data_IF_077116675742
#
_entry.id   IF_077116675742
#
_cell.length_a   1.000
_cell.length_b   1.000
_cell.length_c   1.000
_cell.angle_alpha   90.00
_cell.angle_beta   90.00
_cell.angle_gamma   90.00
#
_symmetry.space_group_name_H-M   'P 1'
#
loop_
_entity.id
_entity.type
_entity.pdbx_description
1 polymer ?
#
# COMPACT_ATOMS: atom_id res chain seq x y z
N UNK A 1 40.68 -83.47 -27.01
CA UNK A 1 40.58 -81.98 -26.06
C UNK A 1 41.92 -81.44 -25.96
N UNK A 2 41.97 -80.06 -26.01
CA UNK A 2 43.16 -79.15 -26.15
C UNK A 2 42.44 -78.11 -25.74
N UNK A 3 42.50 -77.51 -24.74
CA UNK A 3 41.38 -75.83 -23.70
C UNK A 3 42.91 -75.31 -24.55
N UNK A 4 42.69 -74.71 -25.35
CA UNK A 4 43.53 -73.16 -25.52
C UNK A 4 43.55 -72.16 -24.67
N UNK A 5 44.03 -71.94 -23.48
CA UNK A 5 43.90 -71.18 -22.34
C UNK A 5 44.89 -69.46 -23.11
N UNK A 6 44.45 -69.02 -24.19
CA UNK A 6 44.55 -67.56 -24.20
C UNK A 6 45.13 -66.77 -22.90
N UNK A 7 46.57 -66.64 -22.18
CA UNK A 7 45.97 -65.44 -21.00
C UNK A 7 45.85 -63.89 -21.38
N UNK A 8 44.64 -63.88 -21.04
CA UNK A 8 44.15 -62.00 -20.94
C UNK A 8 45.05 -61.32 -20.47
N UNK A 9 45.84 -60.19 -21.54
CA UNK A 9 46.38 -59.46 -21.17
C UNK A 9 45.48 -58.31 -20.29
N UNK A 10 46.31 -58.65 -18.97
CA UNK A 10 45.36 -57.45 -17.87
C UNK A 10 45.90 -55.86 -18.54
N UNK A 11 44.94 -55.61 -19.05
CA UNK A 11 45.31 -53.88 -19.57
C UNK A 11 45.54 -53.62 -17.90
N UNK A 12 46.45 -52.62 -17.53
CA UNK A 12 46.03 -51.99 -16.13
C UNK A 12 44.93 -50.93 -16.48
N UNK A 13 43.63 -51.46 -15.52
CA UNK A 13 42.73 -51.05 -14.82
C UNK A 13 43.47 -49.35 -14.54
N UNK A 14 43.24 -48.23 -15.86
CA UNK A 14 43.75 -46.90 -15.61
C UNK A 14 43.28 -46.29 -14.31
N UNK A 15 43.45 -46.13 -13.35
CA UNK A 15 43.29 -45.67 -11.80
C UNK A 15 43.36 -44.05 -11.96
N UNK A 16 42.22 -43.46 -12.69
CA UNK A 16 41.81 -41.74 -12.31
C UNK A 16 41.82 -42.02 -11.42
N UNK A 17 41.66 -42.46 -10.57
CA UNK A 17 41.03 -42.18 -9.24
C UNK A 17 39.95 -41.33 -8.72
N UNK A 18 40.29 -39.93 -10.36
CA UNK A 18 39.04 -39.16 -9.88
C UNK A 18 38.24 -38.71 -11.04
N UNK A 19 37.96 -39.68 -12.21
CA UNK A 19 37.06 -39.62 -13.11
C UNK A 19 35.48 -39.81 -12.57
N UNK A 20 34.93 -39.02 -12.13
CA UNK A 20 33.26 -39.18 -11.56
C UNK A 20 32.33 -40.35 -12.45
N UNK A 21 31.98 -40.64 -11.72
CA UNK A 21 30.77 -42.16 -12.76
C UNK A 21 30.11 -41.91 -13.08
N UNK A 22 29.89 -42.04 -14.46
CA UNK A 22 28.30 -40.94 -15.29
C UNK A 22 27.71 -40.76 -14.31
N UNK A 23 26.77 -41.92 -13.55
CA UNK A 23 25.57 -41.56 -12.95
C UNK A 23 25.86 -40.00 -12.37
N UNK A 24 27.13 -39.72 -11.23
CA UNK A 24 27.16 -38.53 -10.47
C UNK A 24 27.16 -37.84 -11.37
N UNK A 25 27.83 -37.61 -12.59
CA UNK A 25 27.63 -36.57 -13.45
C UNK A 25 26.44 -36.08 -14.13
N UNK A 26 25.34 -37.16 -14.41
CA UNK A 26 24.22 -36.89 -14.53
C UNK A 26 22.77 -35.95 -13.25
N UNK A 27 23.60 -36.64 -11.78
CA UNK A 27 23.13 -36.20 -10.78
C UNK A 27 23.68 -34.74 -10.55
N UNK A 28 25.15 -34.14 -10.78
CA UNK A 28 25.39 -32.67 -11.17
C UNK A 28 24.55 -31.92 -12.00
N UNK A 29 24.18 -32.50 -13.07
CA UNK A 29 23.68 -31.35 -14.28
C UNK A 29 22.03 -31.59 -13.66
N UNK A 30 21.56 -32.85 -13.08
CA UNK A 30 20.36 -32.39 -12.44
C UNK A 30 20.13 -31.32 -11.19
N UNK A 31 21.11 -31.71 -10.66
CA UNK A 31 21.51 -30.51 -9.26
C UNK A 31 21.29 -28.88 -9.89
N UNK A 32 22.09 -28.61 -10.70
CA UNK A 32 22.15 -27.28 -11.78
C UNK A 32 21.23 -26.95 -12.20
N UNK A 33 20.79 -27.72 -12.95
CA UNK A 33 18.83 -27.50 -13.96
C UNK A 33 18.14 -27.00 -12.52
N UNK A 34 18.38 -27.81 -10.98
CA UNK A 34 16.85 -27.51 -10.00
C UNK A 34 17.62 -26.20 -9.29
N UNK A 35 18.47 -25.61 -9.28
CA UNK A 35 19.32 -24.69 -8.69
C UNK A 35 18.78 -23.31 -9.78
N UNK A 36 19.04 -23.85 -11.54
CA UNK A 36 18.44 -22.11 -11.96
C UNK A 36 17.33 -22.05 -12.22
N UNK A 37 16.27 -23.12 -11.54
CA UNK A 37 15.12 -22.73 -11.81
C UNK A 37 14.69 -22.31 -10.45
N UNK A 38 15.11 -23.23 -9.47
CA UNK A 38 14.98 -21.60 -7.73
C UNK A 38 15.29 -20.70 -7.90
N UNK A 39 16.40 -20.52 -8.65
CA UNK A 39 17.04 -18.90 -8.91
C UNK A 39 16.16 -18.01 -9.92
N UNK A 40 15.34 -18.56 -10.94
CA UNK A 40 14.41 -18.12 -11.50
C UNK A 40 13.14 -17.55 -10.84
N UNK A 41 12.62 -18.37 -10.11
CA UNK A 41 11.71 -18.36 -9.07
C UNK A 41 12.04 -17.62 -8.13
N UNK A 42 13.00 -17.30 -7.48
CA UNK A 42 13.29 -16.40 -6.77
C UNK A 42 13.43 -14.91 -6.90
N UNK A 43 14.03 -14.82 -7.88
CA UNK A 43 13.88 -13.26 -9.14
C UNK A 43 12.62 -12.96 -9.63
N UNK A 44 11.91 -13.33 -10.25
CA UNK A 44 10.20 -13.20 -10.10
C UNK A 44 9.36 -13.02 -8.34
N UNK A 45 9.86 -13.67 -7.56
CA UNK A 45 8.79 -13.79 -6.20
C UNK A 45 10.07 -12.11 -5.55
N UNK A 46 11.24 -12.20 -6.11
CA UNK A 46 12.07 -10.59 -5.09
C UNK A 46 11.39 -9.50 -6.31
N UNK A 47 10.77 -9.73 -7.61
CA UNK A 47 10.38 -8.91 -8.44
C UNK A 47 8.75 -8.10 -8.13
N UNK A 48 7.62 -9.00 -7.41
CA UNK A 48 6.94 -9.13 -7.47
C UNK A 48 6.81 -8.49 -5.46
N UNK A 49 7.13 -8.60 -5.13
CA UNK A 49 7.89 -8.10 -3.23
C UNK A 49 7.96 -6.62 -3.57
N UNK A 50 8.67 -6.55 -4.32
CA UNK A 50 9.11 -4.95 -4.77
C UNK A 50 8.01 -4.34 -5.46
N UNK A 51 6.93 -4.89 -6.46
CA UNK A 51 5.89 -4.14 -6.67
C UNK A 51 4.91 -4.15 -5.58
N UNK A 52 4.95 -5.25 -4.46
CA UNK A 52 3.76 -4.83 -3.65
C UNK A 52 4.54 -4.02 -2.39
N UNK A 53 5.65 -3.72 -2.48
CA UNK A 53 6.21 -2.35 -1.49
C UNK A 53 6.01 -1.13 -2.18
N UNK A 54 6.62 -1.16 -3.59
CA UNK A 54 5.84 0.10 -4.59
C UNK A 54 4.05 0.07 -4.05
N UNK A 55 3.48 -0.39 -4.22
CA UNK A 55 1.73 -0.72 -4.52
C UNK A 55 0.94 -0.11 -2.59
N UNK A 56 2.05 -0.94 -1.66
CA UNK A 56 2.04 -0.48 -0.05
C UNK A 56 2.17 1.10 -0.13
N UNK A 57 3.45 1.71 -0.64
CA UNK A 57 3.80 2.75 -0.55
C UNK A 57 2.95 4.01 -0.78
N UNK A 58 2.16 4.01 -2.22
CA UNK A 58 1.39 4.54 -3.06
C UNK A 58 0.25 4.48 -1.76
N UNK A 59 -0.40 4.05 -1.53
CA UNK A 59 -1.51 3.60 -0.55
C UNK A 59 -1.27 4.16 0.71
N UNK A 60 -0.24 3.47 1.51
CA UNK A 60 -0.10 4.63 2.39
C UNK A 60 -0.04 6.48 2.08
N UNK A 61 0.22 6.86 1.40
CA UNK A 61 0.30 8.39 0.98
C UNK A 61 -1.06 8.49 0.64
N UNK A 62 -1.67 7.67 -0.11
CA UNK A 62 -3.34 8.14 -0.39
C UNK A 62 -3.84 8.39 0.39
N UNK A 63 -3.83 7.26 1.89
CA UNK A 63 -4.37 7.50 2.92
C UNK A 63 -3.88 8.66 3.98
N UNK A 64 -2.72 8.88 3.88
CA UNK A 64 -2.44 10.14 4.77
C UNK A 64 -2.81 11.44 3.83
N UNK A 65 -2.92 11.09 2.89
CA UNK A 65 -3.17 12.84 2.33
C UNK A 65 -4.89 12.49 2.32
N UNK A 66 -5.59 11.86 2.44
CA UNK A 66 -7.33 11.36 3.01
C UNK A 66 -7.08 11.98 4.51
N UNK A 67 -6.67 11.32 5.18
CA UNK A 67 -6.58 12.15 6.49
C UNK A 67 -6.39 13.59 6.48
N UNK A 68 -5.54 14.23 6.02
CA UNK A 68 -5.13 15.55 6.06
C UNK A 68 -6.51 16.37 5.36
N UNK A 69 -6.93 16.33 4.99
CA UNK A 69 -7.90 16.67 4.31
C UNK A 69 -9.43 16.90 4.93
N UNK A 70 -9.83 15.25 5.91
CA UNK A 70 -10.59 15.07 6.74
C UNK A 70 -10.30 15.96 7.69
N UNK A 71 -9.20 16.33 8.53
CA UNK A 71 -8.39 17.03 9.38
C UNK A 71 -8.47 18.30 9.17
N UNK A 72 -8.25 18.84 7.71
CA UNK A 72 -8.62 20.24 7.70
C UNK A 72 -9.92 20.22 7.70
N UNK A 73 -10.91 20.19 7.02
CA UNK A 73 -12.29 20.20 7.02
C UNK A 73 -13.02 20.11 8.31
N UNK A 74 -12.61 19.20 8.97
CA UNK A 74 -12.89 19.25 10.06
C UNK A 74 -12.65 20.67 11.59
N UNK A 75 -11.64 20.96 11.05
CA UNK A 75 -11.05 22.27 11.27
C UNK A 75 -11.85 23.58 11.32
N UNK A 76 -12.44 23.37 10.08
CA UNK A 76 -12.88 24.06 9.36
C UNK A 76 -14.41 23.99 10.05
N UNK A 77 -15.07 23.17 10.07
CA UNK A 77 -16.66 22.85 10.76
C UNK A 77 -16.46 23.17 12.76
N UNK A 78 -15.14 23.41 13.05
CA UNK A 78 -15.12 23.79 14.15
C UNK A 78 -14.98 24.97 14.53
N UNK A 79 -14.07 25.99 14.10
CA UNK A 79 -14.22 26.90 13.62
C UNK A 79 -15.53 27.69 13.04
N UNK A 80 -16.29 27.43 12.27
CA UNK A 80 -17.26 27.56 12.07
C UNK A 80 -18.26 27.48 13.22
N UNK A 81 -18.48 26.24 13.74
CA UNK A 81 -18.97 26.05 14.71
C UNK A 81 -18.95 27.33 16.04
N UNK A 82 -17.81 27.85 16.20
CA UNK A 82 -16.76 28.06 17.41
C UNK A 82 -17.28 29.74 16.99
N UNK A 83 -17.88 30.02 15.92
CA UNK A 83 -18.20 31.56 15.08
C UNK A 83 -19.65 31.78 15.12
N UNK A 84 -20.25 30.49 15.00
CA UNK A 84 -22.30 30.31 15.42
C UNK A 84 -22.55 30.83 16.89
N UNK A 85 -21.65 29.88 17.70
CA UNK A 85 -21.86 29.68 19.25
C UNK A 85 -21.61 31.11 19.73
N UNK A 86 -20.43 31.85 19.42
CA UNK A 86 -19.95 32.71 19.56
C UNK A 86 -21.06 34.34 19.76
N UNK A 87 -21.62 34.50 18.17
CA UNK A 87 -22.85 35.53 17.66
C UNK A 87 -24.05 34.81 18.46
N UNK A 88 -24.35 33.59 18.25
CA UNK A 88 -25.57 33.47 19.33
C UNK A 88 -25.89 34.11 21.06
N UNK A 89 -24.33 34.03 21.69
CA UNK A 89 -24.32 34.55 22.59
C UNK A 89 -24.71 35.90 22.89
N UNK A 90 -24.43 36.83 21.70
CA UNK A 90 -24.22 37.85 22.01
C UNK A 90 -25.97 38.17 20.90
N UNK A 91 -26.25 38.50 22.42
CA UNK A 91 -28.05 38.78 22.20
C UNK A 91 -28.07 40.05 21.14
N UNK A 92 -29.24 39.93 20.19
CA UNK A 92 -28.85 41.19 19.13
C UNK A 92 -29.59 42.63 20.09
N UNK A 93 -28.66 43.54 21.26
CA UNK A 93 -29.09 44.52 21.36
C UNK A 93 -29.20 45.61 20.83
N UNK A 94 -28.53 45.51 19.44
CA UNK A 94 -28.69 46.38 18.40
C UNK A 94 -30.23 46.59 18.03
N UNK A 95 -30.76 48.01 18.16
CA UNK A 95 -32.10 48.23 17.61
C UNK A 95 -31.91 47.70 16.42
N UNK A 96 -33.16 46.78 15.78
CA UNK A 96 -33.49 46.67 14.16
C UNK A 96 -32.96 47.63 13.40
N UNK A 97 -33.31 49.15 13.99
CA UNK A 97 -33.54 50.21 12.81
C UNK A 97 -31.95 50.86 12.47
N UNK A 98 -30.93 50.05 13.38
CA UNK A 98 -29.32 50.97 13.34
C UNK A 98 -28.51 49.58 12.23
N UNK A 99 -28.90 48.66 12.17
CA UNK A 99 -28.71 47.46 11.72
C UNK A 99 -29.05 47.58 10.06
N UNK A 100 -29.86 47.72 9.43
CA UNK A 100 -30.39 47.52 7.70
C UNK A 100 -31.36 49.02 7.64
N UNK A 101 -31.55 50.06 8.36
CA UNK A 101 -31.71 51.47 7.45
C UNK A 101 -33.33 51.06 7.41
N UNK A 102 -33.98 52.26 7.41
CA UNK A 102 -35.74 52.27 7.15
C UNK A 102 -36.01 51.40 6.03
N UNK A 103 -34.97 50.92 4.97
CA UNK A 103 -35.34 51.01 3.25
C UNK A 103 -34.81 49.14 2.81
N UNK A 104 -34.38 48.08 3.73
CA UNK A 104 -34.07 47.06 3.12
C UNK A 104 -34.43 45.60 4.02
N UNK A 105 -35.39 45.50 3.67
CA UNK A 105 -36.01 44.23 4.47
C UNK A 105 -37.20 43.43 3.40
N UNK A 106 -37.26 42.55 2.88
CA UNK A 106 -38.42 42.50 2.10
C UNK A 106 -39.47 41.64 3.12
N UNK A 107 -41.05 42.45 3.07
CA UNK A 107 -41.76 41.95 4.19
C UNK A 107 -41.88 39.95 4.64
N UNK A 108 -41.27 39.60 3.69
CA UNK A 108 -41.19 37.85 3.75
C UNK A 108 -40.16 37.35 4.61
N UNK A 109 -39.39 38.30 4.61
CA UNK A 109 -38.18 38.00 5.95
C UNK A 109 -38.18 38.72 7.28
N UNK A 110 -39.33 39.07 7.33
CA UNK A 110 -39.93 39.54 8.83
C UNK A 110 -41.01 38.38 9.46
N UNK A 111 -39.70 38.28 10.95
CA UNK A 111 -40.78 37.26 11.72
C UNK A 111 -42.25 37.77 11.84
N UNK A 112 -43.48 37.46 12.20
CA UNK A 112 -44.38 37.63 12.01
C UNK A 112 -44.38 38.12 13.44
N UNK A 113 -45.18 39.82 13.90
CA UNK A 113 -44.70 40.43 15.10
C UNK A 113 -46.16 39.49 16.06
N UNK A 114 -45.54 38.59 16.75
CA UNK A 114 -46.10 38.00 17.71
C UNK A 114 -45.03 37.10 18.41
N UNK A 115 -44.05 37.44 18.93
CA UNK A 115 -43.21 36.47 19.62
C UNK A 115 -42.84 36.92 20.78
N UNK A 116 -43.32 37.92 21.81
CA UNK A 116 -42.73 38.41 22.55
C UNK A 116 -44.48 38.76 23.51
N UNK A 117 -44.82 37.07 24.32
CA UNK A 117 -45.84 37.77 25.50
C UNK A 117 -45.31 35.92 25.93
N UNK A 118 -44.53 36.24 27.21
CA UNK A 118 -44.40 35.63 28.12
C UNK A 118 -43.96 34.15 28.18
#
# INVERSE_FOLDING_TARGET
MTDITQPSYATPRSSRACTPLPSEIYEVQRAVEIMRHISRNDQTMIAEIARLRETAAKLRKQTQDIRDVVDCERGRRERMEAYFTYWNKIEGTWPRKWLYGEAMVPAKYLRPEGGDAM
#
